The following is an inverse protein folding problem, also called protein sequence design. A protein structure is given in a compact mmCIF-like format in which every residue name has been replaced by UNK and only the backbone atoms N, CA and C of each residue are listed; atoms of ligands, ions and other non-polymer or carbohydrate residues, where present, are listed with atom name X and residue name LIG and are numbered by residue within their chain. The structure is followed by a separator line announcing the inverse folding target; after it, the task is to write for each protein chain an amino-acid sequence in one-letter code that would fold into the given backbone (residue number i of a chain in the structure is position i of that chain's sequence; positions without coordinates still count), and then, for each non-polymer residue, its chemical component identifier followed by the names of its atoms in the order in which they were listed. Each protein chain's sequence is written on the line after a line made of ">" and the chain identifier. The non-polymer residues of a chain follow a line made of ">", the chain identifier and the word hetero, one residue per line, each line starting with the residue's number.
data_IF_855731993002
#
_entry.id   IF_855731993002
#
_cell.length_a   1.000
_cell.length_b   1.000
_cell.length_c   1.000
_cell.angle_alpha   90.00
_cell.angle_beta   90.00
_cell.angle_gamma   90.00
#
_symmetry.space_group_name_H-M   'P 1'
#
loop_
_entity.id
_entity.type
_entity.pdbx_description
1 polymer ?
#
# COMPACT_ATOMS: atom_id res chain seq x y z
N UNK A 1 12.49 23.66 28.54
CA UNK A 1 12.34 22.56 28.26
C UNK A 1 11.45 21.78 27.77
N UNK A 2 11.77 21.74 25.63
CA UNK A 2 10.72 21.46 24.71
C UNK A 2 10.51 19.73 25.40
N UNK A 3 9.50 19.36 25.68
CA UNK A 3 9.22 18.18 25.61
C UNK A 3 8.95 17.73 24.37
N UNK A 4 10.16 16.75 23.67
CA UNK A 4 10.16 15.98 22.78
C UNK A 4 8.95 14.93 22.82
N UNK A 5 8.15 15.14 22.18
CA UNK A 5 7.07 14.15 22.36
C UNK A 5 7.48 13.22 21.38
N UNK A 6 7.66 11.74 21.85
CA UNK A 6 8.54 10.82 21.82
C UNK A 6 7.30 10.48 20.69
N UNK A 7 7.89 10.18 19.22
CA UNK A 7 6.93 10.15 17.98
C UNK A 7 6.86 8.34 17.94
N UNK A 8 5.72 7.85 19.12
CA UNK A 8 5.67 6.51 18.25
C UNK A 8 5.72 6.40 16.92
N UNK A 9 6.68 5.08 16.77
CA UNK A 9 6.80 4.40 15.36
C UNK A 9 5.99 3.76 15.31
N UNK A 10 5.09 3.59 14.42
CA UNK A 10 3.64 2.90 14.07
C UNK A 10 4.24 1.80 13.23
N UNK A 11 5.29 1.84 12.32
CA UNK A 11 5.81 1.01 11.53
C UNK A 11 7.42 0.43 12.27
N UNK A 12 7.35 -0.91 12.56
CA UNK A 12 7.95 -1.50 13.88
C UNK A 12 9.54 -1.60 12.99
N UNK A 13 10.76 -1.90 13.56
CA UNK A 13 11.81 -2.21 13.01
C UNK A 13 11.85 -3.93 12.84
N UNK A 14 12.54 -4.83 11.91
CA UNK A 14 12.59 -6.01 11.69
C UNK A 14 11.99 -6.60 10.62
N UNK A 15 11.15 -5.76 9.90
CA UNK A 15 10.91 -6.08 8.55
C UNK A 15 11.90 -6.84 7.45
N UNK A 16 11.27 -7.15 6.24
CA UNK A 16 12.35 -7.56 5.47
C UNK A 16 12.49 -7.09 4.36
N UNK A 17 12.48 -5.36 4.46
CA UNK A 17 12.80 -4.90 3.06
C UNK A 17 13.94 -5.18 2.56
N UNK A 18 13.87 -4.26 1.44
CA UNK A 18 15.49 -4.49 0.75
C UNK A 18 16.14 -3.23 1.29
N UNK A 19 17.65 -3.54 1.60
CA UNK A 19 18.23 -2.28 1.89
C UNK A 19 17.75 -0.94 1.13
N UNK A 20 17.62 0.01 2.08
CA UNK A 20 17.39 1.20 1.44
C UNK A 20 15.93 1.30 0.54
N UNK A 21 15.10 0.41 0.96
CA UNK A 21 13.86 0.38 0.01
C UNK A 21 12.95 1.75 0.48
N UNK A 22 12.36 2.36 -0.41
CA UNK A 22 11.49 3.56 -0.34
C UNK A 22 10.30 3.50 -0.48
N UNK A 23 9.93 2.03 -0.32
CA UNK A 23 8.10 1.78 -0.22
C UNK A 23 8.28 1.86 1.55
N UNK A 24 9.68 0.72 2.03
CA UNK A 24 9.20 0.80 4.06
C UNK A 24 9.54 2.58 4.14
N UNK A 25 10.10 3.16 4.09
CA UNK A 25 10.34 4.90 4.30
C UNK A 25 9.49 5.61 4.32
N UNK A 26 8.73 5.31 2.79
CA UNK A 26 7.38 5.86 2.56
C UNK A 26 6.49 5.64 3.70
N UNK A 27 5.70 4.47 3.79
CA UNK A 27 5.05 4.28 4.85
C UNK A 27 5.30 3.91 5.86
N UNK A 28 6.31 4.37 6.63
CA UNK A 28 7.41 4.57 7.73
C UNK A 28 6.80 6.08 7.85
N UNK A 29 7.21 6.90 7.34
CA UNK A 29 6.28 8.23 7.29
C UNK A 29 5.09 8.63 7.21
N UNK A 30 4.08 7.99 6.19
CA UNK A 30 2.67 8.01 6.03
C UNK A 30 2.32 7.52 7.21
N UNK A 31 2.52 6.53 7.95
CA UNK A 31 1.93 6.04 9.43
C UNK A 31 2.30 6.95 10.32
N UNK A 32 3.13 7.59 10.68
CA UNK A 32 3.77 8.94 11.41
C UNK A 32 2.85 10.09 11.35
N UNK A 33 2.87 10.54 9.96
CA UNK A 33 1.96 11.94 9.43
C UNK A 33 0.35 10.97 10.08
N UNK A 34 -0.20 10.13 9.61
CA UNK A 34 -1.24 9.23 9.52
C UNK A 34 -1.69 9.46 11.56
N UNK A 35 -1.11 9.18 12.29
CA UNK A 35 -0.83 8.48 13.47
C UNK A 35 -1.44 7.32 14.20
N UNK A 36 -1.85 7.23 14.97
CA UNK A 36 -2.18 5.64 15.55
C UNK A 36 -4.03 5.25 15.24
N UNK A 37 -4.60 6.12 15.02
CA UNK A 37 -6.38 6.02 14.63
C UNK A 37 -6.50 5.86 13.31
N UNK A 38 -6.21 4.86 12.52
CA UNK A 38 -6.34 4.47 11.52
C UNK A 38 -6.32 2.87 11.55
N UNK A 39 -6.68 2.11 10.09
CA UNK A 39 -6.86 0.83 9.64
C UNK A 39 -6.27 0.95 8.52
N UNK A 40 -5.27 0.08 8.39
CA UNK A 40 -4.61 0.16 7.06
C UNK A 40 -4.93 -1.29 6.24
N UNK A 41 -5.23 -0.77 5.38
CA UNK A 41 -5.31 -2.18 4.14
C UNK A 41 -4.37 -2.11 2.86
N UNK A 42 -3.88 -3.43 2.64
CA UNK A 42 -3.05 -3.57 1.95
C UNK A 42 -3.36 -4.84 0.79
N UNK A 43 -3.28 -4.65 -0.34
CA UNK A 43 -3.01 -6.38 -0.79
C UNK A 43 -2.00 -6.41 -1.19
N UNK A 44 -1.51 -7.51 -1.51
CA UNK A 44 -0.60 -8.64 -2.17
C UNK A 44 0.70 -8.01 -3.09
N UNK A 45 1.88 -7.61 -2.35
CA UNK A 45 2.70 -7.13 -2.72
C UNK A 45 4.22 -7.29 -2.48
N UNK A 46 5.15 -5.85 -2.36
CA UNK A 46 6.42 -5.93 -1.61
C UNK A 46 5.85 -5.69 -0.16
N UNK A 47 4.89 -4.19 0.00
CA UNK A 47 4.59 -4.37 1.03
C UNK A 47 3.99 -4.93 2.25
N UNK A 48 3.42 -5.99 1.76
CA UNK A 48 2.69 -6.91 2.42
C UNK A 48 3.54 -7.91 2.75
N UNK A 49 4.60 -8.70 1.65
CA UNK A 49 5.28 -9.73 1.80
C UNK A 49 7.09 -9.11 3.02
N UNK A 50 7.19 -7.80 2.99
CA UNK A 50 7.96 -7.72 4.20
C UNK A 50 7.52 -7.40 5.28
N UNK A 51 6.56 -7.49 5.42
CA UNK A 51 5.91 -6.64 6.53
C UNK A 51 4.97 -7.79 7.64
N UNK A 52 5.14 -8.63 6.85
CA UNK A 52 4.35 -9.73 7.51
C UNK A 52 5.35 -10.91 7.66
N UNK A 53 6.06 -11.23 8.01
CA UNK A 53 7.25 -12.46 8.00
C UNK A 53 6.43 -13.25 9.46
N UNK A 54 6.12 -14.71 8.89
CA UNK A 54 5.99 -15.42 10.11
C UNK A 54 6.46 -15.54 11.48
N UNK A 55 5.36 -15.47 12.13
CA UNK A 55 5.30 -15.15 13.59
C UNK A 55 5.46 -13.48 13.88
N UNK A 56 5.36 -12.84 12.94
CA UNK A 56 5.62 -11.44 13.43
C UNK A 56 4.81 -10.08 12.60
N UNK A 57 4.46 -9.26 12.76
CA UNK A 57 4.06 -8.33 11.97
C UNK A 57 4.79 -6.79 12.60
N UNK A 58 5.04 -6.22 11.23
CA UNK A 58 6.25 -4.56 11.56
C UNK A 58 4.95 -3.50 12.05
N UNK A 59 3.46 -3.63 12.08
CA UNK A 59 2.15 -2.85 12.17
C UNK A 59 1.58 -2.74 13.52
N UNK A 60 1.83 -1.62 13.87
CA UNK A 60 1.59 -0.88 14.89
C UNK A 60 0.34 -0.62 15.13
N UNK A 61 -0.48 -0.45 13.90
CA UNK A 61 -1.83 -0.21 13.39
C UNK A 61 -2.36 -1.57 13.60
N UNK A 62 -3.90 -1.40 13.56
CA UNK A 62 -4.98 -2.59 12.97
C UNK A 62 -4.54 -2.72 11.13
N UNK A 63 -3.75 -3.52 10.87
CA UNK A 63 -3.80 -3.64 9.31
C UNK A 63 -4.75 -5.29 8.81
N UNK A 64 -5.06 -4.99 7.58
CA UNK A 64 -6.16 -5.96 7.05
C UNK A 64 -4.72 -6.00 5.56
N UNK A 65 -3.98 -7.61 5.31
CA UNK A 65 -3.94 -7.93 3.75
C UNK A 65 -5.57 -8.32 3.23
N UNK A 66 -5.31 -8.13 2.15
CA UNK A 66 -6.02 -8.38 0.97
C UNK A 66 -5.91 -9.08 -0.60
N UNK A 67 -6.36 -9.76 -1.22
CA UNK A 67 -6.32 -10.43 -2.65
C UNK A 67 -5.48 -9.04 -3.11
N UNK A 68 -4.78 -9.11 -4.42
CA UNK A 68 -3.83 -8.26 -5.01
C UNK A 68 -4.58 -6.86 -5.88
N UNK A 69 -6.18 -7.86 -6.19
CA UNK A 69 -6.77 -6.51 -6.80
C UNK A 69 -7.81 -5.81 -5.83
N UNK A 70 -8.02 -6.34 -4.66
CA UNK A 70 -9.17 -5.89 -3.67
C UNK A 70 -9.05 -4.88 -3.07
N UNK A 71 -7.72 -4.50 -2.57
CA UNK A 71 -7.88 -3.32 -1.59
C UNK A 71 -8.50 -2.43 -1.13
N UNK A 72 -9.02 -1.77 -2.55
CA UNK A 72 -9.96 -0.65 -2.58
C UNK A 72 -11.55 -1.00 -2.00
N UNK A 73 -11.46 -1.75 -2.28
CA UNK A 73 -12.76 -2.79 -2.38
C UNK A 73 -13.42 -3.31 -0.42
N UNK A 74 -11.83 -3.55 -0.07
CA UNK A 74 -11.96 -3.91 1.04
C UNK A 74 -12.13 -3.33 2.93
N UNK A 75 -11.66 -1.96 1.83
CA UNK A 75 -11.16 -0.52 2.40
C UNK A 75 -12.36 0.16 2.52
N UNK A 76 -13.56 -0.08 1.59
CA UNK A 76 -14.74 0.16 1.68
C UNK A 76 -15.96 -0.67 2.37
N UNK A 77 -15.65 -1.68 2.44
CA UNK A 77 -15.89 -2.69 3.02
C UNK A 77 -16.08 -2.27 5.14
N UNK A 78 -14.65 -2.24 5.04
CA UNK A 78 -13.92 -0.93 6.45
C UNK A 78 -14.65 0.07 6.93
N UNK A 79 -14.62 0.80 5.92
CA UNK A 79 -15.21 2.21 6.12
C UNK A 79 -16.66 1.86 6.56
N UNK A 80 -17.60 0.99 5.85
CA UNK A 80 -18.66 0.89 6.12
C UNK A 80 -19.00 0.15 7.06
N UNK A 81 -18.56 -0.38 7.76
CA UNK A 81 -18.56 -0.96 9.16
C UNK A 81 -18.49 -0.24 10.11
N UNK A 82 -16.91 1.04 10.40
CA UNK A 82 -17.00 1.94 10.79
C UNK A 82 -18.11 3.04 10.98
N UNK A 83 -18.66 3.18 9.66
CA UNK A 83 -19.45 3.83 9.67
C UNK A 83 -21.39 3.38 10.49
N UNK A 84 -21.44 2.14 10.34
CA UNK A 84 -22.86 0.96 11.24
C UNK A 84 -22.32 1.33 12.55
N UNK A 85 -20.99 1.12 12.81
CA UNK A 85 -20.17 1.46 14.24
C UNK A 85 -21.08 2.64 15.05
N UNK A 86 -21.08 3.64 14.25
CA UNK A 86 -20.79 4.89 14.66
C UNK A 86 -19.59 6.16 14.81
N UNK A 87 -18.31 5.17 14.40
CA UNK A 87 -17.01 5.86 14.93
C UNK A 87 -16.51 6.68 15.51
N UNK A 88 -17.07 6.11 17.08
CA UNK A 88 -17.15 7.38 17.42
C UNK A 88 -15.18 7.80 18.15
N UNK A 89 -14.15 6.80 17.38
CA UNK A 89 -13.22 7.59 17.98
C UNK A 89 -12.13 8.49 16.42
N UNK A 90 -13.23 8.38 15.59
CA UNK A 90 -12.97 9.38 14.38
C UNK A 90 -11.27 8.60 13.72
N UNK A 91 -12.02 6.82 13.48
CA UNK A 91 -10.70 5.93 13.22
C UNK A 91 -11.01 6.10 11.31
N UNK A 92 -10.03 6.50 10.64
CA UNK A 92 -9.48 6.55 9.29
C UNK A 92 -9.09 5.60 8.60
N UNK A 93 -9.32 5.27 7.56
CA UNK A 93 -9.10 4.07 6.48
C UNK A 93 -8.08 4.50 5.44
N UNK A 94 -6.94 3.60 5.33
CA UNK A 94 -5.87 3.83 4.64
C UNK A 94 -6.01 3.01 3.52
N UNK A 95 -5.56 2.85 2.31
CA UNK A 95 -5.47 1.46 1.27
C UNK A 95 -4.14 2.12 0.57
N UNK A 96 -3.20 0.80 0.90
CA UNK A 96 -1.65 1.31 0.37
C UNK A 96 -1.50 0.00 -0.48
N UNK A 97 -1.45 0.32 -1.69
CA UNK A 97 -0.96 -0.68 -3.23
C UNK A 97 0.33 -0.16 -3.73
N UNK A 98 0.79 -1.28 -4.33
CA UNK A 98 1.70 -1.19 -5.25
C UNK A 98 1.07 -0.89 -6.59
N UNK A 99 1.95 -0.09 -7.59
CA UNK A 99 1.63 -0.17 -8.99
C UNK A 99 0.55 -1.16 -9.81
N UNK A 100 1.25 -2.03 -9.92
CA UNK A 100 0.56 -3.41 -10.58
C UNK A 100 -0.62 -3.54 -9.81
N UNK A 101 -1.10 -3.53 -8.82
CA UNK A 101 -2.44 -4.03 -7.49
C UNK A 101 -2.97 -3.08 -7.68
N UNK A 102 -2.45 -1.43 -8.34
CA UNK A 102 -3.21 -0.36 -8.18
C UNK A 102 -3.42 -0.26 -9.75
N UNK A 103 -2.80 -0.23 -10.83
CA UNK A 103 -3.14 0.53 -12.25
C UNK A 103 -3.54 -0.85 -13.28
N UNK A 104 -3.35 -1.44 -12.64
CA UNK A 104 -3.04 -2.99 -13.37
C UNK A 104 -4.76 -3.90 -12.73
N UNK A 105 -4.27 -4.78 -12.36
CA UNK A 105 -5.31 -5.80 -11.71
C UNK A 105 -6.42 -5.44 -10.50
N UNK A 106 -5.89 -3.92 -9.42
CA UNK A 106 -6.25 -3.79 -9.10
C UNK A 106 -7.65 -2.21 -9.54
N UNK A 107 -7.30 -1.70 -10.89
CA UNK A 107 -7.84 -0.63 -11.28
C UNK A 107 -9.82 -0.78 -11.02
N UNK A 108 -10.12 -1.89 -11.62
CA UNK A 108 -11.94 -2.03 -11.25
C UNK A 108 -12.02 -1.83 -10.21
N UNK A 109 -11.47 -2.44 -8.77
CA UNK A 109 -11.97 -2.15 -7.46
C UNK A 109 -11.84 -0.86 -7.01
N UNK A 110 -10.39 -0.35 -7.61
CA UNK A 110 -10.68 1.34 -7.33
C UNK A 110 -11.13 2.39 -7.79
N UNK A 111 -11.82 2.09 -9.06
CA UNK A 111 -12.73 2.77 -9.80
C UNK A 111 -13.88 2.81 -9.13
N UNK A 112 -14.43 1.59 -8.45
CA UNK A 112 -15.59 2.01 -7.82
C UNK A 112 -15.69 2.02 -6.22
N UNK A 113 -14.62 2.61 -5.69
CA UNK A 113 -14.23 3.04 -4.68
C UNK A 113 -14.48 4.77 -4.84
N UNK A 114 -13.81 5.12 -6.00
CA UNK A 114 -14.44 6.39 -6.56
C UNK A 114 -15.46 6.60 -6.87
N UNK A 115 -16.08 6.31 -7.54
CA UNK A 115 -17.41 6.04 -7.85
C UNK A 115 -18.13 6.46 -6.56
N UNK A 116 -17.84 5.34 -5.62
CA UNK A 116 -18.93 5.65 -4.63
C UNK A 116 -18.52 6.90 -3.41
N UNK A 117 -17.25 7.29 -3.85
CA UNK A 117 -16.66 8.87 -3.21
C UNK A 117 -16.14 8.32 -1.72
N UNK A 118 -15.68 7.33 -1.37
CA UNK A 118 -15.46 6.81 -0.35
C UNK A 118 -14.35 7.82 0.25
N UNK A 119 -14.67 7.73 1.46
CA UNK A 119 -13.40 8.63 2.38
C UNK A 119 -12.67 7.54 3.02
N UNK A 120 -11.75 7.73 2.07
CA UNK A 120 -10.63 6.39 2.11
C UNK A 120 -9.32 7.47 1.02
N UNK A 121 -8.49 7.00 2.14
CA UNK A 121 -6.99 7.55 1.42
C UNK A 121 -6.70 6.41 0.84
N UNK A 122 -6.36 6.65 -0.82
CA UNK A 122 -5.73 5.70 -1.16
C UNK A 122 -4.85 6.15 -1.87
N UNK A 123 -2.98 5.35 -1.48
CA UNK A 123 -2.03 5.37 -1.54
C UNK A 123 -1.32 4.57 -2.93
N UNK A 124 -0.71 5.03 -3.59
CA UNK A 124 0.20 3.90 -4.49
C UNK A 124 1.68 4.29 -4.27
N UNK A 125 2.03 2.98 -3.93
CA UNK A 125 4.13 3.36 -3.95
C UNK A 125 4.11 2.57 -5.13
N UNK A 126 4.43 3.51 -6.14
CA UNK A 126 4.87 3.36 -7.37
C UNK A 126 6.34 3.01 -8.13
N UNK A 127 6.70 1.59 -8.28
CA UNK A 127 8.24 1.34 -8.10
C UNK A 127 8.28 0.51 -9.47
N UNK A 128 7.56 0.83 -10.65
CA UNK A 128 7.59 0.45 -12.04
C UNK A 128 7.40 -0.57 -12.38
N UNK A 129 7.24 -1.22 -11.74
CA UNK A 129 7.00 -2.96 -12.19
C UNK A 129 6.38 -4.14 -10.77
N UNK A 130 6.27 -4.87 -11.72
CA UNK A 130 5.84 -6.24 -10.59
C UNK A 130 6.99 -6.81 -9.41
N UNK A 131 7.50 -6.22 -8.68
CA UNK A 131 8.77 -6.12 -8.29
C UNK A 131 8.78 -7.54 -7.60
N UNK A 132 7.72 -7.23 -6.50
CA UNK A 132 8.10 -8.83 -5.91
C UNK A 132 8.15 -10.05 -6.15
N UNK A 133 7.51 -10.04 -7.34
CA UNK A 133 7.24 -11.27 -8.29
C UNK A 133 8.61 -11.96 -9.34
N UNK A 134 9.33 -10.53 -9.48
CA UNK A 134 10.59 -10.89 -9.98
C UNK A 134 10.77 -9.52 -11.13
N UNK A 135 10.04 -8.48 -11.03
CA UNK A 135 10.42 -7.13 -11.89
C UNK A 135 9.93 -7.88 -13.37
N UNK A 136 8.59 -7.96 -13.36
CA UNK A 136 7.72 -8.04 -14.45
C UNK A 136 7.04 -6.72 -14.71
N UNK A 137 6.62 -6.59 -16.38
CA UNK A 137 6.38 -5.06 -16.63
C UNK A 137 4.82 -4.69 -15.76
N UNK A 138 4.70 -3.72 -15.55
CA UNK A 138 3.54 -3.11 -14.86
C UNK A 138 3.25 -1.89 -16.13
N UNK A 139 1.59 -1.21 -15.72
CA UNK A 139 1.42 -0.62 -16.74
C UNK A 139 2.19 0.99 -15.95
N UNK A 140 3.34 1.12 -15.00
CA UNK A 140 3.48 2.08 -14.42
C UNK A 140 5.48 1.93 -14.93
N UNK A 141 5.35 0.41 -15.62
CA UNK A 141 6.88 0.42 -16.12
C UNK A 141 7.49 1.91 -17.01
N UNK A 142 8.13 2.34 -16.96
CA UNK A 142 8.62 3.55 -18.22
C UNK A 142 8.41 2.89 -19.45
N UNK A 143 8.19 3.82 -20.30
CA UNK A 143 8.45 3.22 -22.23
C UNK A 143 10.17 3.06 -22.59
N UNK A 144 10.32 1.44 -23.17
CA UNK A 144 12.01 1.32 -23.08
C UNK A 144 12.73 0.47 -22.27
N UNK A 145 11.48 1.16 -20.83
CA UNK A 145 12.42 0.64 -19.84
C UNK A 145 12.56 -1.69 -19.92
N UNK A 146 13.68 -2.02 -19.28
CA UNK A 146 13.89 -3.65 -19.62
C UNK A 146 13.46 -4.39 -18.30
N UNK A 147 12.36 -5.48 -19.01
CA UNK A 147 11.57 -5.93 -17.44
C UNK A 147 12.18 -7.19 -17.66
N UNK A 148 11.71 -8.32 -16.68
CA UNK A 148 11.90 -9.56 -17.28
C UNK A 148 10.48 -10.25 -18.03
N UNK A 149 9.87 -10.02 -18.58
CA UNK A 149 8.55 -9.85 -19.22
C UNK A 149 8.58 -9.17 -20.75
N UNK A 150 9.88 -8.32 -20.56
CA UNK A 150 10.22 -7.48 -21.80
C UNK A 150 12.10 -7.36 -21.78
N UNK A 151 12.61 -8.26 -22.12
CA UNK A 151 13.69 -8.40 -21.63
C UNK A 151 15.26 -7.57 -22.32
N UNK A 152 14.43 -8.01 -24.02
CA UNK A 152 15.59 -7.40 -25.15
C UNK A 152 15.06 -6.05 -25.59
N UNK A 153 13.49 -5.97 -25.78
CA UNK A 153 12.89 -4.75 -26.63
C UNK A 153 12.59 -3.79 -25.68
N UNK A 154 12.51 -3.73 -24.28
CA UNK A 154 11.88 -3.08 -23.48
C UNK A 154 10.58 -3.14 -23.31
N UNK A 155 9.98 -2.24 -22.24
CA UNK A 155 8.23 -2.00 -22.44
C UNK A 155 7.68 -0.69 -23.94
N UNK A 156 6.88 -1.80 -24.38
CA UNK A 156 6.63 -0.73 -25.79
C UNK A 156 5.06 -0.11 -25.24
N UNK A 157 4.84 0.02 -23.99
CA UNK A 157 3.56 0.28 -23.55
C UNK A 157 4.34 1.10 -21.69
N UNK A 158 3.44 1.92 -21.71
CA UNK A 158 3.90 2.10 -20.08
C UNK A 158 4.18 4.14 -19.70
N UNK A 159 4.39 4.35 -18.99
CA UNK A 159 4.81 6.07 -18.74
C UNK A 159 5.62 6.41 -19.54
N UNK A 160 5.30 7.37 -20.09
CA UNK A 160 6.15 8.54 -20.43
C UNK A 160 6.60 9.76 -19.90
#
# INVERSE_FOLDING_TARGET
>A
MTMQTEVKELHAPGHRACPGCGCAMAVKTILREAGPNVIVVSPTGCLETFTSPFRGSSWEVPWIHSLFENAPAIATGVLAALKARGNPEGTRVVAIGGDGGTYDIGMGSLSGMFERKDDILYICYDNEAYMNTGIQGSSATPYGAGTTTTPVTGASFGKS
#
